data_IF_256735240597
#
_entry.id   IF_256735240597
#
_cell.length_a   1.000
_cell.length_b   1.000
_cell.length_c   1.000
_cell.angle_alpha   90.00
_cell.angle_beta   90.00
_cell.angle_gamma   90.00
#
_symmetry.space_group_name_H-M   'P 1'
#
loop_
_entity.id
_entity.type
_entity.pdbx_description
1 polymer ?
#
# COMPACT_ATOMS: atom_id res chain seq x y z
N UNK A 1 5.62 23.43 15.74
CA UNK A 1 6.10 23.44 14.84
C UNK A 1 6.08 22.64 14.26
N UNK A 2 6.27 22.43 12.91
CA UNK A 2 5.97 21.39 11.38
C UNK A 2 7.03 20.75 11.91
N UNK A 3 8.58 20.84 12.30
CA UNK A 3 9.22 19.40 12.49
C UNK A 3 8.53 18.51 13.63
N UNK A 4 7.86 19.04 14.55
CA UNK A 4 7.50 18.43 16.01
C UNK A 4 6.06 17.36 15.61
N UNK A 5 5.33 18.16 14.01
CA UNK A 5 4.06 17.60 14.20
C UNK A 5 4.95 16.16 13.19
N UNK A 6 6.07 16.03 12.62
CA UNK A 6 6.44 15.80 11.89
C UNK A 6 7.04 14.08 12.32
N UNK A 7 7.57 14.19 13.52
CA UNK A 7 8.28 13.33 14.63
C UNK A 7 7.31 12.27 14.98
N UNK A 8 5.67 13.13 15.79
CA UNK A 8 4.68 12.88 16.29
C UNK A 8 4.02 11.77 15.26
N UNK A 9 4.17 11.51 13.89
CA UNK A 9 3.32 11.34 12.93
C UNK A 9 4.58 9.91 12.72
N UNK A 10 5.61 9.84 12.53
CA UNK A 10 6.96 9.20 12.17
C UNK A 10 6.62 8.22 13.57
N UNK A 11 6.47 8.24 15.02
CA UNK A 11 6.65 7.73 16.14
C UNK A 11 4.94 6.55 15.69
N UNK A 12 3.75 7.18 15.45
CA UNK A 12 2.99 6.48 15.58
C UNK A 12 2.45 5.58 14.44
N UNK A 13 3.57 6.04 13.30
CA UNK A 13 3.71 4.97 12.37
C UNK A 13 4.67 3.79 12.76
N UNK A 14 5.35 4.18 13.25
CA UNK A 14 6.14 2.93 14.24
C UNK A 14 5.60 2.42 15.03
N UNK A 15 5.17 2.54 16.03
CA UNK A 15 4.36 1.83 16.67
C UNK A 15 3.57 0.65 16.50
N UNK A 16 2.55 1.82 15.59
CA UNK A 16 1.46 0.76 14.54
C UNK A 16 2.10 -0.49 14.06
N UNK A 17 3.44 0.16 13.23
CA UNK A 17 4.07 -1.12 12.11
C UNK A 17 4.56 -2.58 13.20
N UNK A 18 4.96 -2.15 14.40
CA UNK A 18 5.68 -2.96 15.38
C UNK A 18 4.12 -3.85 15.78
N UNK A 19 3.11 -3.30 15.97
CA UNK A 19 2.01 -3.89 16.52
C UNK A 19 1.37 -4.94 15.40
N UNK A 20 1.55 -4.67 14.05
CA UNK A 20 1.22 -5.20 12.91
C UNK A 20 2.07 -6.73 13.07
N UNK A 21 3.42 -6.10 13.12
CA UNK A 21 4.44 -7.68 13.41
C UNK A 21 4.52 -8.36 14.47
N UNK A 22 4.28 -7.86 15.68
CA UNK A 22 3.96 -8.55 16.48
C UNK A 22 2.52 -9.56 16.84
N UNK A 23 1.73 -9.03 15.82
CA UNK A 23 0.31 -9.85 15.55
C UNK A 23 0.44 -10.69 14.33
N UNK A 24 1.25 -10.80 13.48
CA UNK A 24 1.58 -11.48 12.54
C UNK A 24 3.06 -13.01 12.67
N UNK A 25 2.76 -13.89 13.67
CA UNK A 25 4.18 -14.20 13.50
C UNK A 25 4.80 -14.94 12.69
N UNK A 26 3.80 -16.03 12.17
CA UNK A 26 3.84 -17.07 11.48
C UNK A 26 4.38 -17.23 10.37
N UNK A 27 3.92 -16.80 9.26
CA UNK A 27 4.13 -16.48 7.89
C UNK A 27 4.75 -15.34 7.29
N UNK A 28 6.06 -15.47 6.37
CA UNK A 28 6.35 -14.38 6.38
C UNK A 28 7.41 -14.82 4.93
N UNK A 29 7.66 -13.94 3.84
CA UNK A 29 8.33 -14.04 2.88
C UNK A 29 8.57 -12.40 1.80
N UNK A 30 9.19 -12.94 0.82
CA UNK A 30 9.47 -12.12 -0.31
C UNK A 30 8.88 -12.66 -1.19
N UNK A 31 8.25 -11.09 -1.85
CA UNK A 31 7.63 -11.56 -3.04
C UNK A 31 7.56 -10.63 -4.43
N UNK A 32 7.37 -10.88 -5.05
CA UNK A 32 7.23 -9.88 -6.78
C UNK A 32 5.84 -9.18 -7.48
N UNK A 33 5.42 -8.22 -7.54
CA UNK A 33 4.10 -8.22 -7.73
C UNK A 33 4.36 -7.75 -9.29
N UNK A 34 3.53 -7.70 -10.27
CA UNK A 34 3.38 -6.71 -11.89
C UNK A 34 2.25 -6.68 -11.55
N UNK A 35 1.22 -5.43 -11.96
CA UNK A 35 0.16 -5.29 -11.49
C UNK A 35 -0.11 -3.99 -12.89
N UNK A 36 -0.84 -4.26 -13.53
CA UNK A 36 -1.46 -3.03 -14.63
C UNK A 36 -3.21 -2.58 -13.70
N UNK A 37 -2.93 -1.21 -14.09
CA UNK A 37 -4.18 -0.43 -13.89
C UNK A 37 -4.19 0.50 -14.97
N UNK A 38 -5.77 0.12 -15.65
CA UNK A 38 -6.21 0.82 -16.91
C UNK A 38 -7.24 1.87 -16.41
N UNK A 39 -7.13 3.04 -16.72
CA UNK A 39 -8.86 3.59 -16.69
C UNK A 39 -9.33 4.21 -17.66
N UNK A 40 -10.70 4.27 -18.01
CA UNK A 40 -11.96 4.49 -18.88
C UNK A 40 -12.74 5.23 -18.38
N UNK A 41 -13.37 6.31 -19.26
CA UNK A 41 -14.32 6.95 -19.25
C UNK A 41 -15.72 6.85 -20.08
N UNK A 42 -16.62 5.80 -19.52
CA UNK A 42 -17.43 5.21 -20.77
C UNK A 42 -15.88 4.15 -21.29
N UNK A 43 -16.34 4.19 -22.66
CA UNK A 43 -15.47 3.50 -23.99
C UNK A 43 -13.96 4.24 -24.00
N UNK A 44 -13.63 5.25 -23.76
CA UNK A 44 -12.74 5.94 -23.95
C UNK A 44 -11.60 5.59 -22.87
N UNK A 45 -10.47 5.18 -23.63
CA UNK A 45 -9.12 4.79 -22.58
C UNK A 45 -8.37 5.76 -21.85
N UNK A 46 -8.20 5.81 -20.82
CA UNK A 46 -7.45 7.09 -20.12
C UNK A 46 -5.89 7.16 -20.08
N UNK A 47 -5.67 5.51 -20.12
CA UNK A 47 -4.29 5.22 -20.00
C UNK A 47 -3.90 4.30 -18.95
N UNK A 48 -2.90 3.95 -18.66
CA UNK A 48 -2.63 2.67 -17.34
C UNK A 48 -1.54 3.24 -17.01
N UNK A 49 -1.24 2.32 -15.75
CA UNK A 49 0.43 2.23 -15.08
C UNK A 49 0.32 0.72 -14.34
N UNK A 50 1.36 0.43 -14.90
CA UNK A 50 1.96 -1.08 -14.17
C UNK A 50 2.80 -0.51 -13.40
N UNK A 51 2.75 -1.29 -12.36
CA UNK A 51 3.58 -1.35 -11.02
C UNK A 51 4.74 -2.87 -11.52
N UNK A 52 6.04 -2.21 -10.80
CA UNK A 52 7.01 -3.40 -10.63
C UNK A 52 7.37 -3.56 -9.36
N UNK A 53 6.89 -4.07 -8.48
CA UNK A 53 7.17 -4.37 -7.26
C UNK A 53 8.09 -5.45 -6.68
N UNK A 54 8.64 -5.18 -5.87
CA UNK A 54 8.93 -6.08 -4.98
C UNK A 54 8.72 -5.99 -3.23
N UNK A 55 8.38 -6.75 -2.56
CA UNK A 55 8.40 -6.75 -1.30
C UNK A 55 8.46 -7.70 0.00
N UNK A 56 7.53 -7.78 0.66
CA UNK A 56 7.81 -8.48 2.00
C UNK A 56 6.08 -8.57 2.58
N UNK A 57 5.81 -9.50 2.88
CA UNK A 57 4.38 -10.13 3.13
C UNK A 57 4.29 -11.53 4.64
N UNK A 58 3.73 -10.58 5.54
CA UNK A 58 3.37 -11.92 6.56
C UNK A 58 2.48 -12.27 6.90
N UNK A 59 1.77 -13.28 7.09
CA UNK A 59 0.30 -13.71 8.22
C UNK A 59 0.31 -14.53 8.59
N UNK A 60 -0.75 -14.39 9.99
CA UNK A 60 -1.09 -14.99 10.96
C UNK A 60 -2.34 -14.87 11.31
N UNK A 61 -2.56 -15.85 12.42
CA UNK A 61 -3.81 -16.06 12.50
C UNK A 61 -4.70 -14.50 13.18
N UNK A 62 -3.49 -13.69 13.72
CA UNK A 62 -4.30 -12.70 13.98
C UNK A 62 -5.28 -11.21 13.24
N UNK A 63 -3.86 -12.02 11.72
CA UNK A 63 -4.15 -10.60 11.18
C UNK A 63 -2.62 -10.69 9.92
N UNK A 64 -2.74 -9.95 8.97
CA UNK A 64 -1.58 -9.85 7.39
C UNK A 64 -0.86 -8.75 7.84
N UNK A 65 0.07 -8.60 7.00
CA UNK A 65 0.82 -7.42 6.83
C UNK A 65 1.54 -7.16 5.28
N UNK A 66 1.89 -6.41 4.86
CA UNK A 66 2.84 -6.45 3.72
C UNK A 66 3.36 -5.07 3.40
N UNK A 67 4.98 -4.93 2.97
CA UNK A 67 4.86 -3.61 2.56
C UNK A 67 5.90 -4.03 0.91
N UNK A 68 5.86 -3.16 0.35
CA UNK A 68 6.22 -3.10 -1.19
C UNK A 68 6.22 -2.19 -2.04
N UNK A 69 7.82 -1.83 -2.89
CA UNK A 69 8.28 -0.92 -3.35
C UNK A 69 8.55 -1.07 -5.11
N UNK A 70 9.22 -0.08 -5.47
CA UNK A 70 9.60 -0.29 -6.84
C UNK A 70 8.66 1.13 -7.49
N UNK A 71 9.80 0.91 -9.01
CA UNK A 71 8.98 1.84 -10.30
C UNK A 71 7.38 1.14 -10.64
N UNK A 72 6.79 2.45 -11.17
CA UNK A 72 5.94 2.15 -12.14
C UNK A 72 5.94 3.15 -13.31
N UNK A 73 5.62 2.49 -14.20
CA UNK A 73 5.27 3.02 -15.89
C UNK A 73 4.15 3.56 -15.60
N UNK A 74 3.96 4.59 -16.01
CA UNK A 74 2.66 5.71 -16.49
C UNK A 74 2.76 5.89 -17.92
N UNK A 75 1.90 5.03 -18.45
CA UNK A 75 1.50 5.62 -20.03
C UNK A 75 -0.19 6.25 -20.38
N UNK A 76 0.34 7.78 -20.42
CA UNK A 76 -1.08 8.19 -20.74
C UNK A 76 -1.77 7.98 -21.87
N UNK A 77 -3.11 8.05 -22.25
CA UNK A 77 -3.69 8.05 -23.86
C UNK A 77 -3.05 9.12 -24.26
N UNK A 78 -2.48 10.08 -24.28
CA UNK A 78 -1.97 10.74 -24.90
C UNK A 78 -1.06 11.77 -24.12
N UNK A 79 0.46 12.14 -24.23
CA UNK A 79 1.56 12.67 -23.61
C UNK A 79 2.97 11.53 -23.70
N UNK A 80 3.60 11.81 -22.82
CA UNK A 80 4.67 10.93 -22.69
C UNK A 80 4.67 9.54 -21.59
N UNK A 81 5.33 9.06 -21.75
CA UNK A 81 5.50 7.36 -20.63
C UNK A 81 6.44 8.52 -19.41
N UNK A 82 5.83 8.53 -17.96
CA UNK A 82 6.62 8.63 -17.16
C UNK A 82 7.35 7.53 -16.09
N UNK A 83 8.38 7.07 -16.02
CA UNK A 83 8.44 6.24 -14.60
C UNK A 83 9.01 6.68 -13.00
N UNK A 84 8.31 6.37 -12.08
CA UNK A 84 8.05 6.93 -10.88
C UNK A 84 8.48 5.94 -9.77
N UNK A 85 9.04 6.02 -8.74
CA UNK A 85 9.07 5.33 -7.40
C UNK A 85 7.56 5.61 -6.95
N UNK A 86 6.94 3.84 -6.50
CA UNK A 86 5.85 4.04 -5.87
C UNK A 86 6.00 3.14 -4.86
N UNK A 87 5.27 2.64 -3.93
CA UNK A 87 5.21 1.85 -2.55
C UNK A 87 3.75 1.91 -2.01
N UNK A 88 3.97 0.65 -0.83
CA UNK A 88 2.70 1.00 -0.35
C UNK A 88 3.07 0.01 0.79
N UNK A 89 2.39 0.08 1.72
CA UNK A 89 2.48 -0.55 3.13
C UNK A 89 1.28 -0.73 3.77
N UNK A 90 0.73 -2.36 3.65
CA UNK A 90 -0.49 -2.57 3.91
C UNK A 90 -0.95 -3.39 5.15
N UNK A 91 -1.91 -3.86 5.45
CA UNK A 91 -2.19 -4.72 7.10
C UNK A 91 -3.72 -4.88 7.32
N UNK A 92 -3.73 -5.96 7.80
CA UNK A 92 -5.21 -6.21 8.51
C UNK A 92 -5.13 -6.80 9.77
N UNK A 93 -6.18 -6.77 10.14
CA UNK A 93 -6.43 -7.62 11.85
C UNK A 93 -7.76 -7.83 11.68
N UNK A 94 -8.05 -9.54 12.36
CA UNK A 94 -9.30 -9.77 12.54
C UNK A 94 -9.72 -8.86 14.06
N UNK A 95 -10.89 -8.61 13.88
CA UNK A 95 -11.29 -7.96 15.06
C UNK A 95 -12.29 -9.05 15.41
N UNK A 96 -12.88 -10.19 15.13
CA UNK A 96 -13.51 -11.05 15.34
C UNK A 96 -13.37 -12.42 14.18
N UNK A 97 -14.05 -13.46 14.57
CA UNK A 97 -13.95 -14.59 13.52
C UNK A 97 -15.14 -13.97 12.02
N UNK A 98 -15.17 -12.76 11.65
CA UNK A 98 -16.60 -12.67 11.07
C UNK A 98 -15.82 -11.50 10.09
N UNK A 99 -15.32 -10.25 11.34
CA UNK A 99 -15.06 -9.00 11.30
C UNK A 99 -13.59 -8.77 11.05
N UNK A 100 -12.72 -8.16 10.04
CA UNK A 100 -11.57 -7.77 9.96
C UNK A 100 -11.58 -6.09 9.40
N UNK A 101 -10.39 -5.74 10.10
CA UNK A 101 -9.93 -4.27 9.80
C UNK A 101 -8.96 -4.12 8.90
N UNK A 102 -8.99 -3.77 7.77
CA UNK A 102 -7.83 -3.75 6.94
C UNK A 102 -7.46 -1.88 6.76
N UNK A 103 -5.97 -1.78 6.32
CA UNK A 103 -5.65 -0.31 6.02
C UNK A 103 -4.59 -0.56 5.23
N UNK A 104 -4.05 0.79 4.29
CA UNK A 104 -2.89 1.19 3.54
C UNK A 104 -2.72 2.58 3.60
N UNK A 105 -1.09 2.36 3.23
CA UNK A 105 -0.56 3.33 2.85
C UNK A 105 -0.03 3.50 1.74
N UNK A 106 -0.37 4.18 0.18
CA UNK A 106 0.57 4.41 -0.74
C UNK A 106 1.20 5.35 -0.99
N UNK A 107 2.64 5.13 -1.40
CA UNK A 107 3.27 6.81 -1.59
C UNK A 107 3.78 6.88 -3.19
N UNK A 108 3.64 7.73 -3.91
CA UNK A 108 4.51 8.37 -5.23
C UNK A 108 5.37 9.06 -4.92
N UNK A 109 6.26 8.78 -4.94
CA UNK A 109 7.75 9.94 -4.96
C UNK A 109 8.36 10.54 -6.12
N UNK A 110 8.39 11.77 -6.13
CA UNK A 110 8.69 12.56 -7.92
C UNK A 110 9.54 13.49 -6.89
N UNK A 111 9.15 15.21 -7.56
CA UNK A 111 9.69 16.40 -7.64
C UNK A 111 8.79 16.57 -5.95
N UNK A 112 7.35 16.43 -6.30
CA UNK A 112 6.84 16.54 -5.27
C UNK A 112 6.20 15.18 -4.57
N UNK A 113 5.99 14.59 -3.49
CA UNK A 113 5.42 12.98 -3.27
C UNK A 113 4.20 13.30 -2.78
N UNK A 114 3.44 12.36 -3.26
CA UNK A 114 2.22 11.98 -3.42
C UNK A 114 2.05 10.82 -2.46
N UNK A 115 0.76 10.87 -1.50
CA UNK A 115 0.66 9.91 -0.75
C UNK A 115 -1.27 9.73 -0.59
N UNK A 116 -1.57 8.21 -0.24
CA UNK A 116 -2.68 8.06 0.06
C UNK A 116 -2.65 7.12 0.72
N UNK A 117 -3.98 6.96 1.21
CA UNK A 117 -4.39 6.10 2.67
C UNK A 117 -5.96 5.32 2.27
N UNK A 118 -5.57 4.26 2.26
CA UNK A 118 -7.51 3.02 2.16
C UNK A 118 -7.58 2.52 3.92
N UNK A 119 -8.59 2.62 4.37
CA UNK A 119 -9.33 2.09 5.86
C UNK A 119 -10.60 1.43 5.45
N UNK A 120 -10.75 0.35 5.93
CA UNK A 120 -12.06 -0.40 5.94
C UNK A 120 -12.28 -1.41 7.04
N UNK A 121 -13.58 -1.61 7.10
CA UNK A 121 -13.98 -3.21 7.82
C UNK A 121 -14.17 -4.27 7.01
N UNK A 122 -14.04 -5.22 7.25
CA UNK A 122 -14.92 -5.84 5.87
C UNK A 122 -15.93 -7.47 7.04
N UNK A 123 -16.61 -7.01 6.62
CA UNK A 123 -17.79 -8.51 6.98
C UNK A 123 -17.79 -9.65 6.77
N UNK A 124 -17.46 -11.04 6.85
CA UNK A 124 -17.96 -12.36 5.91
C UNK A 124 -18.55 -13.14 6.64
N UNK A 125 -19.60 -13.78 5.68
CA UNK A 125 -20.63 -13.68 5.94
C UNK A 125 -20.23 -15.58 6.02
#
# INVERSE_FOLDING_TARGET
STKNNNNKIMKTIAISSALLFAAAPAIAGPYANIENNAGFTGSDFQGHATDFHVGYEGSGDVGSWGLQAGPTLYVPDAGEQETKLTGKIFGSVNASENVSIYGELAATFDDVNSYGTKAGVKYSF
#
